data_IF_797461746778
#
_entry.id   IF_797461746778
#
_cell.length_a   1.000
_cell.length_b   1.000
_cell.length_c   1.000
_cell.angle_alpha   90.00
_cell.angle_beta   90.00
_cell.angle_gamma   90.00
#
_symmetry.space_group_name_H-M   'P 1'
#
loop_
_entity.id
_entity.type
_entity.pdbx_description
1 polymer ?
#
# COMPACT_ATOMS: atom_id res chain seq x y z
N UNK A 1 -9.68 -0.46 9.29
CA UNK A 1 -9.51 0.41 8.40
C UNK A 1 -7.91 -0.11 8.06
N UNK A 2 -7.99 -0.54 6.95
CA UNK A 2 -6.79 -1.07 6.09
C UNK A 2 -5.57 0.02 5.29
N UNK A 3 -4.30 -0.28 5.53
CA UNK A 3 -3.69 1.21 5.15
C UNK A 3 -2.57 0.23 3.94
N UNK A 4 -2.45 1.07 2.60
CA UNK A 4 -1.95 0.61 1.42
C UNK A 4 -0.68 1.52 1.50
N UNK A 5 0.45 0.99 1.53
CA UNK A 5 2.10 1.32 1.66
C UNK A 5 1.69 1.92 0.25
N UNK A 6 1.82 2.79 -0.25
CA UNK A 6 2.44 4.29 -0.80
C UNK A 6 3.74 3.64 -1.37
N UNK A 7 4.32 3.44 -1.92
CA UNK A 7 5.90 3.24 -2.38
C UNK A 7 6.54 3.32 -4.17
N UNK A 8 5.66 4.35 -4.54
CA UNK A 8 5.44 4.12 -6.13
C UNK A 8 5.01 2.59 -6.43
N UNK A 9 4.35 2.17 -6.14
CA UNK A 9 4.17 1.04 -6.49
C UNK A 9 2.92 0.66 -7.56
N UNK A 10 3.10 -0.41 -8.81
CA UNK A 10 2.10 0.12 -10.08
C UNK A 10 0.82 -0.34 -9.71
N UNK A 11 0.36 -1.05 -8.51
CA UNK A 11 -0.24 -2.08 -8.50
C UNK A 11 -1.31 -1.19 -7.52
N UNK A 12 -1.38 -0.05 -6.55
CA UNK A 12 -2.41 0.45 -5.88
C UNK A 12 -3.26 0.26 -5.85
N UNK A 13 -3.60 1.44 -7.47
CA UNK A 13 -5.40 1.05 -7.17
C UNK A 13 -6.08 -0.04 -8.07
N UNK A 14 -5.22 -0.59 -7.82
CA UNK A 14 -5.69 -2.45 -8.43
C UNK A 14 -6.06 -3.04 -6.90
N UNK A 15 -5.06 -2.91 -5.90
CA UNK A 15 -5.07 -3.28 -4.42
C UNK A 15 -6.65 -2.88 -3.44
N UNK A 16 -6.60 -1.31 -4.11
CA UNK A 16 -7.72 -0.50 -3.18
C UNK A 16 -9.17 -1.00 -4.15
N UNK A 17 -9.45 -1.30 -5.05
CA UNK A 17 -10.13 -1.55 -5.65
C UNK A 17 -10.99 -3.35 -5.24
N UNK A 18 -9.85 -3.62 -5.21
CA UNK A 18 -10.15 -5.33 -4.46
C UNK A 18 -10.80 -5.30 -2.81
N UNK A 19 -10.01 -4.71 -2.47
CA UNK A 19 -10.67 -4.59 -0.97
C UNK A 19 -11.85 -3.29 -0.57
N UNK A 20 -12.05 -2.59 -1.59
CA UNK A 20 -13.46 -2.09 -1.80
C UNK A 20 -14.73 -3.10 -2.45
N UNK A 21 -14.13 -3.73 -3.17
CA UNK A 21 -15.07 -5.24 -3.36
C UNK A 21 -15.09 -5.96 -2.83
N UNK A 22 -14.58 -6.04 -1.70
CA UNK A 22 -14.84 -6.88 -0.58
C UNK A 22 -15.23 -6.40 0.66
N UNK A 23 -15.65 -5.29 0.47
CA UNK A 23 -16.18 -4.18 1.27
C UNK A 23 -15.49 -3.59 2.38
N UNK A 24 -13.97 -3.57 2.14
CA UNK A 24 -13.34 -2.90 2.93
C UNK A 24 -12.97 -1.99 3.33
N UNK A 25 -13.12 -1.06 4.41
CA UNK A 25 -12.34 0.57 4.04
C UNK A 25 -10.47 0.05 3.89
N UNK A 26 -10.40 1.09 2.75
CA UNK A 26 -8.96 1.18 2.95
C UNK A 26 -8.55 2.67 2.36
N UNK A 27 -6.78 2.98 2.92
CA UNK A 27 -6.58 4.01 2.83
C UNK A 27 -5.10 4.08 2.16
N UNK A 28 -4.72 4.46 0.78
CA UNK A 28 -3.06 4.97 0.27
C UNK A 28 -2.36 5.71 1.34
N UNK A 29 -1.20 5.72 1.47
CA UNK A 29 -0.54 6.28 2.29
C UNK A 29 1.16 6.36 2.10
N UNK A 30 1.85 7.33 1.84
CA UNK A 30 3.68 6.84 1.98
C UNK A 30 3.94 7.60 3.12
N UNK A 31 3.34 8.12 4.07
CA UNK A 31 3.12 8.60 5.64
C UNK A 31 3.28 7.47 6.53
N UNK A 32 4.45 7.54 7.49
CA UNK A 32 4.70 6.51 8.09
C UNK A 32 3.37 6.98 9.50
N UNK A 33 3.08 8.13 9.72
CA UNK A 33 2.20 8.67 10.50
C UNK A 33 0.99 8.46 10.28
N UNK A 34 0.57 8.11 8.84
CA UNK A 34 -0.90 7.90 8.85
C UNK A 34 -1.12 6.52 8.76
N UNK A 35 0.28 5.70 8.29
CA UNK A 35 -0.04 4.05 7.87
C UNK A 35 -0.20 3.48 9.64
N UNK A 36 0.76 4.13 10.37
CA UNK A 36 0.52 3.88 11.78
C UNK A 36 -0.89 3.49 12.58
N UNK A 37 -2.05 4.71 11.90
CA UNK A 37 -3.66 4.43 12.20
C UNK A 37 -3.88 3.25 11.89
N UNK A 38 -3.18 2.34 10.71
CA UNK A 38 -4.61 0.92 10.16
C UNK A 38 -4.07 0.59 11.27
N UNK A 39 -5.14 -0.46 11.29
CA UNK A 39 -5.52 -1.54 12.02
C UNK A 39 -4.47 -2.74 11.27
N UNK A 40 -4.49 -3.03 9.83
CA UNK A 40 -3.90 -3.59 8.94
C UNK A 40 -2.80 -3.16 8.12
N UNK A 41 -1.65 -3.44 7.47
CA UNK A 41 -1.10 -2.72 6.25
C UNK A 41 -1.20 -3.97 5.26
N UNK A 42 -1.29 -3.54 3.59
CA UNK A 42 -0.70 -3.95 2.83
C UNK A 42 0.40 -3.26 1.73
N UNK A 43 1.63 -4.10 1.95
CA UNK A 43 2.54 -3.37 1.07
C UNK A 43 2.39 -4.29 -0.09
N UNK A 44 1.98 -3.05 -0.88
CA UNK A 44 1.76 -3.99 -2.35
C UNK A 44 2.92 -3.86 -3.34
N UNK A 45 2.82 -4.14 -4.43
CA UNK A 45 3.79 -4.28 -5.51
C UNK A 45 3.65 -5.38 -6.94
N UNK A 46 4.58 -4.98 -7.79
CA UNK A 46 4.55 -5.81 -9.03
C UNK A 46 5.61 -6.12 -9.38
N UNK A 47 6.12 -6.87 -10.10
CA UNK A 47 7.53 -6.81 -10.39
C UNK A 47 8.74 -7.05 -9.89
N UNK A 48 10.08 -6.84 -10.11
CA UNK A 48 11.25 -7.43 -9.43
C UNK A 48 11.72 -6.53 -8.17
N UNK A 49 11.77 -7.54 -6.84
CA UNK A 49 11.61 -7.36 -5.97
C UNK A 49 12.76 -5.99 -5.48
N UNK A 50 13.98 -6.16 -6.38
CA UNK A 50 15.08 -5.05 -6.13
C UNK A 50 14.75 -3.89 -6.57
N UNK A 51 13.74 -3.18 -7.09
CA UNK A 51 13.62 -2.33 -7.67
C UNK A 51 12.42 -1.93 -6.37
N UNK A 52 11.69 -2.34 -5.83
CA UNK A 52 10.54 -1.69 -4.67
C UNK A 52 11.53 -1.35 -3.33
N UNK A 53 12.56 -2.47 -3.17
CA UNK A 53 13.41 -2.20 -1.68
C UNK A 53 13.94 -0.49 -1.69
N UNK A 54 14.85 -0.45 -3.49
CA UNK A 54 15.36 0.75 -3.57
C UNK A 54 14.33 1.86 -3.11
N UNK A 55 13.15 1.88 -3.66
CA UNK A 55 12.38 3.00 -3.47
C UNK A 55 12.12 3.51 -1.90
N UNK A 56 12.30 2.59 -0.92
CA UNK A 56 12.44 2.48 0.25
C UNK A 56 13.35 2.92 1.14
N UNK A 57 14.63 3.19 0.18
CA UNK A 57 16.00 3.63 1.39
C UNK A 57 15.62 5.24 0.73
N UNK A 58 15.08 5.88 0.18
CA UNK A 58 15.53 7.53 -0.20
C UNK A 58 14.54 7.57 0.29
#
# INVERSE_FOLDING_TARGET
>A
MIGIIDYLAGNLTSVARALNYLGYNCFISSYVKELKKAERIIFPGVGAAKSAIKSLKN
#
